data_IF_427780516879
#
_entry.id   IF_427780516879
#
_cell.length_a   1.000
_cell.length_b   1.000
_cell.length_c   1.000
_cell.angle_alpha   90.00
_cell.angle_beta   90.00
_cell.angle_gamma   90.00
#
_symmetry.space_group_name_H-M   'P 1'
#
loop_
_entity.id
_entity.type
_entity.pdbx_description
1 polymer ?
#
# COMPACT_ATOMS: atom_id res chain seq x y z
N UNK A 1 -15.23 -15.04 19.15
CA UNK A 1 -15.03 -15.09 18.49
C UNK A 1 -13.84 -14.14 17.59
N UNK A 2 -12.66 -15.14 17.04
CA UNK A 2 -11.84 -14.15 16.93
C UNK A 2 -11.88 -13.85 15.74
N UNK A 3 -11.72 -12.62 15.43
CA UNK A 3 -11.50 -11.83 14.51
C UNK A 3 -10.64 -12.06 13.51
N UNK A 4 -11.12 -12.80 12.41
CA UNK A 4 -9.60 -13.27 11.33
C UNK A 4 -9.55 -12.35 10.89
N UNK A 5 -8.54 -11.35 11.26
CA UNK A 5 -7.62 -10.29 10.49
C UNK A 5 -7.92 -11.03 9.40
N UNK A 6 -8.36 -10.80 8.40
CA UNK A 6 -7.67 -11.08 6.89
C UNK A 6 -6.22 -10.59 6.87
N UNK A 7 -5.40 -11.63 6.49
CA UNK A 7 -4.37 -11.13 6.38
C UNK A 7 -4.28 -10.22 4.84
N UNK A 8 -3.95 -9.23 5.34
CA UNK A 8 -3.58 -8.30 4.12
C UNK A 8 -2.49 -8.85 2.84
N UNK A 9 -3.27 -9.42 1.79
CA UNK A 9 -2.01 -9.53 1.24
C UNK A 9 -1.01 -8.99 0.20
N UNK A 10 -0.06 -9.35 -0.28
CA UNK A 10 1.68 -8.72 -0.29
C UNK A 10 0.90 -7.30 -1.36
N UNK A 11 -0.02 -7.50 -2.19
CA UNK A 11 -0.45 -6.80 -3.29
C UNK A 11 -1.38 -5.39 -2.28
N UNK A 12 -2.31 -5.63 -1.40
CA UNK A 12 -2.83 -4.66 -0.54
C UNK A 12 -1.92 -3.92 0.32
N UNK A 13 -0.65 -4.51 0.49
CA UNK A 13 0.59 -3.69 1.16
C UNK A 13 1.05 -2.72 0.46
N UNK A 14 1.35 -3.06 -0.69
CA UNK A 14 1.93 -2.15 -1.68
C UNK A 14 0.68 -1.39 -2.43
N UNK A 15 -0.48 -1.53 -2.57
CA UNK A 15 -1.30 -0.50 -2.66
C UNK A 15 -1.80 0.67 -1.51
N UNK A 16 -1.74 -0.18 -0.34
CA UNK A 16 -1.64 0.89 0.82
C UNK A 16 -0.54 1.69 0.81
N UNK A 17 0.92 1.30 0.78
CA UNK A 17 1.57 2.12 0.32
C UNK A 17 2.02 3.12 -0.98
N UNK A 18 1.15 2.59 -1.80
CA UNK A 18 0.98 3.80 -3.10
C UNK A 18 -0.10 4.98 -2.71
N UNK A 19 -1.21 4.66 -1.98
CA UNK A 19 -1.70 6.09 -0.95
C UNK A 19 -1.09 6.44 0.04
N UNK A 20 -0.23 6.09 0.74
CA UNK A 20 0.75 6.68 1.36
C UNK A 20 1.52 7.61 0.49
N UNK A 21 1.99 7.27 0.08
CA UNK A 21 3.00 8.10 -1.50
C UNK A 21 2.02 8.76 -1.49
N UNK A 22 0.61 9.02 -2.17
CA UNK A 22 0.03 10.16 -2.76
C UNK A 22 -0.49 11.01 -1.47
N UNK A 23 -0.68 10.78 -0.82
CA UNK A 23 -0.92 11.16 0.88
C UNK A 23 0.13 12.12 1.73
N UNK A 24 1.24 12.19 1.39
CA UNK A 24 2.51 12.09 1.58
C UNK A 24 2.22 11.37 3.33
N UNK A 25 1.79 10.36 3.36
CA UNK A 25 1.34 9.79 4.70
C UNK A 25 2.53 9.28 5.17
N UNK A 26 3.22 9.79 6.27
CA UNK A 26 4.66 9.38 7.02
C UNK A 26 4.42 8.25 7.62
N UNK A 27 3.18 8.16 8.50
CA UNK A 27 2.36 6.78 9.35
C UNK A 27 2.08 5.75 8.26
N UNK A 28 1.80 6.20 7.58
CA UNK A 28 1.86 4.71 6.58
C UNK A 28 2.73 4.16 5.84
N UNK A 29 3.75 4.83 5.82
CA UNK A 29 4.98 4.71 4.71
C UNK A 29 5.84 3.68 5.64
N UNK A 30 5.77 4.33 7.25
CA UNK A 30 6.13 3.58 8.12
C UNK A 30 5.36 2.13 8.57
N UNK A 31 4.42 1.93 8.34
CA UNK A 31 3.87 0.67 8.43
C UNK A 31 3.94 -0.36 7.07
N UNK A 32 4.03 0.03 5.77
CA UNK A 32 4.78 -0.45 4.76
C UNK A 32 5.72 -0.99 4.90
N UNK A 33 7.29 -0.19 5.66
CA UNK A 33 8.40 -1.06 5.61
C UNK A 33 7.98 -1.81 6.89
N UNK A 34 7.19 -1.54 7.92
CA UNK A 34 6.80 -2.68 8.97
C UNK A 34 6.40 -4.22 8.53
N UNK A 35 5.44 -4.17 8.11
CA UNK A 35 4.63 -5.44 7.59
C UNK A 35 5.62 -5.94 6.26
N UNK A 36 6.33 -5.12 5.82
CA UNK A 36 7.47 -5.72 4.33
C UNK A 36 8.11 -6.35 5.14
N UNK A 37 9.20 -5.99 6.28
CA UNK A 37 9.99 -6.54 7.24
C UNK A 37 9.23 -7.81 7.83
N UNK A 38 8.26 -7.89 8.37
CA UNK A 38 7.71 -8.72 9.07
C UNK A 38 7.28 -10.15 8.12
N UNK A 39 7.27 -9.39 6.89
CA UNK A 39 6.76 -10.96 5.95
C UNK A 39 8.19 -11.55 5.16
N UNK A 40 9.06 -10.51 5.16
CA UNK A 40 10.59 -11.40 4.60
C UNK A 40 11.54 -11.80 5.54
N UNK A 41 10.83 -11.48 7.38
CA UNK A 41 11.11 -12.09 7.94
C UNK A 41 10.92 -13.21 8.27
N UNK A 42 9.59 -13.42 7.74
CA UNK A 42 8.52 -15.29 7.62
C UNK A 42 8.94 -15.27 6.61
N UNK A 43 9.57 -15.45 5.68
CA UNK A 43 9.71 -15.70 4.26
C UNK A 43 7.91 -16.00 3.50
N UNK A 44 7.30 -15.22 4.08
CA UNK A 44 6.02 -14.80 3.53
C UNK A 44 5.97 -14.20 2.42
N UNK A 45 6.41 -13.06 2.36
CA UNK A 45 6.59 -12.47 1.07
C UNK A 45 6.91 -12.99 -0.09
N UNK A 46 5.70 -12.71 -1.17
CA UNK A 46 5.84 -13.53 -2.85
C UNK A 46 6.04 -12.44 -3.74
N UNK A 47 6.10 -11.15 -3.68
CA UNK A 47 6.25 -10.07 -4.62
C UNK A 47 7.75 -9.76 -4.77
N UNK A 48 8.27 -9.66 -5.89
CA UNK A 48 9.94 -9.18 -5.97
C UNK A 48 9.35 -7.63 -5.38
N UNK A 49 10.75 -6.72 -5.90
CA UNK A 49 11.01 -5.63 -5.39
C UNK A 49 10.53 -4.69 -6.60
N UNK A 50 9.97 -4.76 -8.02
CA UNK A 50 9.90 -4.46 -9.15
C UNK A 50 8.15 -4.48 -9.07
N UNK A 51 7.47 -5.74 -8.87
CA UNK A 51 5.93 -5.69 -8.59
C UNK A 51 5.68 -4.96 -7.68
N UNK A 52 6.04 -5.17 -6.42
CA UNK A 52 5.82 -4.19 -5.37
C UNK A 52 5.43 -2.58 -5.75
N UNK A 53 7.25 -2.09 -6.69
CA UNK A 53 7.02 -0.77 -7.00
C UNK A 53 6.08 -0.27 -8.34
N UNK A 54 5.60 -1.16 -9.10
CA UNK A 54 4.58 -1.21 -10.27
C UNK A 54 3.55 -0.95 -9.06
N UNK A 55 3.01 -2.07 -8.23
CA UNK A 55 1.43 -1.82 -7.81
C UNK A 55 1.14 -0.27 -7.02
N UNK A 56 2.73 -0.09 -6.67
CA UNK A 56 2.66 1.14 -5.49
C UNK A 56 1.91 2.81 -5.95
N UNK A 57 2.70 2.38 -7.59
CA UNK A 57 2.87 3.49 -8.11
C UNK A 57 1.37 3.87 -9.05
N UNK A 58 1.08 2.30 -9.73
CA UNK A 58 -0.35 2.32 -9.99
C UNK A 58 -1.18 2.96 -9.45
N UNK A 59 -1.33 2.19 -7.63
CA UNK A 59 -2.33 2.95 -6.60
C UNK A 59 -2.23 4.13 -6.52
N UNK A 60 -0.92 4.68 -6.29
CA UNK A 60 -0.63 6.06 -6.48
C UNK A 60 -1.46 7.05 -7.33
N UNK A 61 -0.84 6.42 -8.60
CA UNK A 61 -1.70 7.87 -9.78
C UNK A 61 -3.09 7.74 -9.56
N UNK A 62 -3.49 6.31 -9.53
CA UNK A 62 -5.07 5.79 -9.23
C UNK A 62 -5.95 7.30 -7.89
N UNK A 63 -5.34 7.27 -7.16
CA UNK A 63 -5.43 7.66 -5.86
C UNK A 63 -5.44 9.12 -6.21
N UNK A 64 -4.59 9.94 -6.65
CA UNK A 64 -3.98 11.09 -6.83
C UNK A 64 -5.35 12.09 -8.36
N UNK A 65 -5.48 10.92 -8.79
CA UNK A 65 -6.93 11.18 -9.58
C UNK A 65 -7.95 11.28 -9.29
N UNK A 66 -8.09 10.37 -8.19
CA UNK A 66 -9.99 10.64 -7.44
C UNK A 66 -9.87 11.70 -6.48
N UNK A 67 -8.58 11.95 -6.03
CA UNK A 67 -8.49 13.40 -5.09
C UNK A 67 -8.71 14.82 -5.95
N UNK A 68 -8.33 14.48 -7.70
CA UNK A 68 -8.23 15.53 -8.85
C UNK A 68 -9.77 15.84 -9.16
N UNK A 69 -10.39 14.95 -9.27
CA UNK A 69 -11.95 14.66 -10.02
C UNK A 69 -12.54 15.38 -8.50
N UNK A 70 -12.74 14.81 -6.86
CA UNK A 70 -12.62 15.42 -5.95
C UNK A 70 -12.92 16.97 -6.06
N UNK A 71 -11.92 17.40 -6.05
CA UNK A 71 -11.85 18.73 -6.47
C UNK A 71 -12.36 19.51 -7.56
N UNK A 72 -12.69 19.14 -8.50
CA UNK A 72 -12.93 19.25 -9.67
C UNK A 72 -14.79 19.75 -10.02
N UNK A 73 -15.26 18.96 -8.56
CA UNK A 73 -16.83 18.94 -8.35
C UNK A 73 -17.33 19.78 -7.87
N UNK A 74 -16.74 20.92 -7.10
CA UNK A 74 -16.85 22.14 -6.44
C UNK A 74 -16.73 23.18 -7.54
#
# INVERSE_FOLDING_TARGET
MSLSAFAMTDQEVCEAYGVALATNSSKGQVKFISELKSRVESNTWTLNAEQCNKIAMESKHQFNFDLALDFSTD
#
